data_IF_382035872151
#
_entry.id   IF_382035872151
#
_cell.length_a   1.000
_cell.length_b   1.000
_cell.length_c   1.000
_cell.angle_alpha   90.00
_cell.angle_beta   90.00
_cell.angle_gamma   90.00
#
_symmetry.space_group_name_H-M   'P 1'
#
loop_
_entity.id
_entity.type
_entity.pdbx_description
1 polymer ?
#
# COMPACT_ATOMS: atom_id res chain seq x y z
N UNK A 1 17.89 73.62 3.53
CA UNK A 1 16.46 73.25 3.99
C UNK A 1 17.02 72.61 5.44
N UNK A 2 16.87 71.93 6.60
CA UNK A 2 16.71 71.69 7.58
C UNK A 2 17.24 69.96 8.12
N UNK A 3 17.60 70.12 9.39
CA UNK A 3 18.36 69.14 10.08
C UNK A 3 17.18 67.99 10.71
N UNK A 4 17.68 66.91 10.90
CA UNK A 4 17.02 66.25 12.27
C UNK A 4 17.65 64.67 12.00
N UNK A 5 18.72 63.62 12.86
CA UNK A 5 18.51 63.60 14.16
C UNK A 5 18.31 62.31 14.64
N UNK A 6 18.84 61.00 14.76
CA UNK A 6 18.48 60.51 16.24
C UNK A 6 17.34 59.46 16.41
N UNK A 7 17.13 58.21 16.45
CA UNK A 7 17.48 57.42 17.28
C UNK A 7 17.80 55.86 17.32
N UNK A 8 18.64 55.56 18.19
CA UNK A 8 18.73 53.96 18.17
C UNK A 8 17.58 53.97 19.93
N UNK A 9 17.17 52.69 20.30
CA UNK A 9 16.51 52.33 21.72
C UNK A 9 16.64 50.40 21.46
N UNK A 10 17.82 49.59 21.95
CA UNK A 10 17.83 48.76 22.85
C UNK A 10 16.75 48.93 23.90
N UNK A 11 16.24 47.03 24.13
CA UNK A 11 16.47 46.27 25.49
C UNK A 11 15.33 45.48 26.03
N UNK A 12 16.39 44.24 26.50
CA UNK A 12 15.21 43.08 27.10
C UNK A 12 14.25 43.29 27.69
N UNK A 13 13.50 42.31 27.77
CA UNK A 13 12.82 41.46 28.13
C UNK A 13 13.73 40.56 29.42
N UNK A 14 13.54 40.56 30.74
CA UNK A 14 13.27 39.31 31.61
C UNK A 14 11.93 38.74 31.91
N UNK A 15 12.83 37.26 32.23
CA UNK A 15 11.93 36.14 32.44
C UNK A 15 12.17 36.52 34.07
N UNK A 16 10.80 36.23 34.84
CA UNK A 16 10.84 34.87 35.82
C UNK A 16 9.36 34.28 35.90
N UNK A 17 9.98 32.81 36.72
CA UNK A 17 8.78 32.12 37.48
C UNK A 17 7.90 31.43 37.54
N UNK A 18 7.92 29.82 37.11
CA UNK A 18 7.07 29.02 37.74
C UNK A 18 5.93 28.94 37.36
N UNK A 19 5.94 27.25 37.18
CA UNK A 19 5.29 26.06 37.50
C UNK A 19 5.64 24.79 37.39
N UNK A 20 5.99 24.50 38.59
CA UNK A 20 5.68 22.68 38.44
C UNK A 20 4.72 22.21 38.22
N UNK A 21 4.43 21.35 37.22
CA UNK A 21 3.19 20.99 36.89
C UNK A 21 3.84 19.23 36.61
N UNK A 22 3.56 18.36 37.12
CA UNK A 22 4.27 16.74 36.57
C UNK A 22 2.45 16.25 36.52
N UNK A 23 2.25 15.80 35.59
CA UNK A 23 1.13 14.90 35.50
C UNK A 23 2.31 13.63 34.70
N UNK A 24 2.21 12.98 35.75
CA UNK A 24 2.23 11.07 35.51
C UNK A 24 0.94 10.91 34.25
N UNK A 25 2.01 10.78 32.90
CA UNK A 25 0.61 10.75 32.00
C UNK A 25 1.41 8.94 31.37
N UNK A 26 0.58 8.44 32.18
CA UNK A 26 0.72 6.56 31.67
C UNK A 26 0.69 6.67 30.26
N UNK A 27 1.83 6.09 29.77
CA UNK A 27 2.30 5.79 28.69
C UNK A 27 1.26 4.73 27.70
N UNK A 28 -0.11 5.18 26.95
CA UNK A 28 -0.44 4.90 26.23
C UNK A 28 0.38 4.13 25.10
N UNK A 29 1.10 3.40 24.90
CA UNK A 29 1.64 3.21 23.77
C UNK A 29 0.64 2.33 22.86
N UNK A 30 0.21 3.64 22.33
CA UNK A 30 -0.41 3.79 20.99
C UNK A 30 0.49 2.78 20.02
N UNK A 31 -0.30 1.49 19.59
CA UNK A 31 0.79 0.89 18.35
C UNK A 31 0.08 1.64 16.90
N UNK A 32 1.22 2.67 16.65
CA UNK A 32 1.11 3.23 15.68
C UNK A 32 1.22 2.00 14.58
N UNK A 33 -0.39 1.64 14.29
CA UNK A 33 -0.10 0.91 13.19
C UNK A 33 0.72 2.53 11.93
N UNK A 34 1.15 1.33 10.94
CA UNK A 34 2.10 1.88 10.23
C UNK A 34 1.72 3.22 9.44
N UNK A 35 1.49 4.00 9.75
CA UNK A 35 1.09 5.36 9.37
C UNK A 35 0.69 5.25 7.45
N UNK A 36 -0.15 5.81 7.16
CA UNK A 36 -0.11 5.93 5.58
C UNK A 36 0.95 6.29 4.85
N UNK A 37 1.77 7.05 5.37
CA UNK A 37 3.02 7.44 5.33
C UNK A 37 4.15 6.52 4.45
N UNK A 38 3.54 4.96 4.79
CA UNK A 38 4.54 3.89 3.60
C UNK A 38 4.21 3.99 2.30
N UNK A 39 3.01 5.10 2.07
CA UNK A 39 2.61 5.49 0.91
C UNK A 39 3.91 5.66 -0.51
N UNK A 40 4.97 6.41 0.18
CA UNK A 40 6.17 6.31 -0.35
C UNK A 40 6.29 5.32 -1.41
N UNK A 41 6.20 3.73 -0.89
CA UNK A 41 6.46 2.48 -1.80
C UNK A 41 5.56 2.89 -3.10
N UNK A 42 4.45 3.16 -2.93
CA UNK A 42 3.24 3.28 -3.93
C UNK A 42 3.72 3.72 -5.37
N UNK A 43 4.86 4.23 -5.16
CA UNK A 43 5.21 5.77 -6.26
C UNK A 43 5.80 4.81 -7.45
N UNK A 44 6.86 3.85 -6.44
CA UNK A 44 7.51 2.85 -7.49
C UNK A 44 7.82 1.48 -7.42
N UNK A 45 6.55 1.12 -6.22
CA UNK A 45 6.04 -0.16 -6.74
C UNK A 45 5.90 -0.76 -8.58
N UNK A 46 5.45 -0.29 -9.60
CA UNK A 46 5.43 -0.60 -10.61
C UNK A 46 6.82 -0.83 -11.49
N UNK A 47 7.92 -0.72 -10.51
CA UNK A 47 9.41 -0.95 -11.49
C UNK A 47 9.82 -2.80 -10.75
N UNK A 48 8.94 -2.93 -9.71
CA UNK A 48 9.26 -4.14 -8.81
C UNK A 48 7.98 -5.21 -9.90
N UNK A 49 7.37 -4.67 -9.99
CA UNK A 49 5.96 -5.28 -11.01
C UNK A 49 6.59 -5.77 -12.57
N UNK A 50 6.64 -5.01 -13.46
CA UNK A 50 7.54 -4.98 -14.36
C UNK A 50 9.05 -5.90 -14.29
N UNK A 51 9.60 -5.86 -12.95
CA UNK A 51 10.87 -6.75 -13.18
C UNK A 51 10.63 -8.41 -13.05
N UNK A 52 9.38 -8.98 -12.30
CA UNK A 52 8.57 -9.85 -12.06
C UNK A 52 8.12 -10.24 -13.42
N UNK A 53 7.48 -9.17 -14.25
CA UNK A 53 6.18 -9.34 -15.40
C UNK A 53 6.99 -8.58 -17.21
N UNK A 54 8.27 -8.93 -17.41
CA UNK A 54 9.01 -8.35 -18.04
C UNK A 54 7.80 -8.48 -19.17
N UNK A 55 6.91 -9.07 -19.53
CA UNK A 55 6.60 -9.23 -20.64
C UNK A 55 5.08 -8.38 -20.89
N UNK A 56 5.00 -7.77 -19.73
CA UNK A 56 3.75 -6.43 -19.34
C UNK A 56 3.75 -4.96 -20.37
N UNK A 57 2.94 -4.92 -21.24
CA UNK A 57 3.23 -3.99 -21.43
C UNK A 57 3.09 -2.72 -20.84
N UNK A 58 4.56 -1.69 -21.12
CA UNK A 58 4.50 -0.71 -20.25
C UNK A 58 3.68 0.84 -20.58
N UNK A 59 2.78 0.72 -21.74
CA UNK A 59 2.14 1.89 -21.95
C UNK A 59 2.53 3.66 -21.21
N UNK A 60 3.98 3.81 -21.53
CA UNK A 60 4.48 5.00 -21.12
C UNK A 60 4.46 5.95 -22.48
N UNK A 61 4.04 6.00 -23.28
CA UNK A 61 4.06 6.73 -24.58
C UNK A 61 3.58 8.45 -24.50
N UNK A 62 2.67 8.76 -23.36
CA UNK A 62 1.91 9.70 -22.77
C UNK A 62 2.93 11.00 -23.11
N UNK A 63 2.24 11.92 -23.47
CA UNK A 63 2.91 13.24 -23.16
C UNK A 63 2.07 14.49 -22.40
N UNK A 64 3.27 14.75 -20.80
CA UNK A 64 3.03 15.29 -19.71
C UNK A 64 2.17 16.45 -20.19
N UNK A 65 1.17 17.24 -20.09
CA UNK A 65 0.78 18.92 -20.14
C UNK A 65 1.70 19.69 -19.57
N UNK A 66 2.31 19.06 -17.88
CA UNK A 66 3.23 20.24 -17.55
C UNK A 66 4.03 20.73 -18.46
N UNK A 67 4.97 19.42 -18.69
CA UNK A 67 6.66 19.71 -19.58
C UNK A 67 6.08 19.42 -20.56
N UNK A 68 5.41 19.04 -21.80
CA UNK A 68 5.81 18.88 -22.66
C UNK A 68 6.55 17.54 -23.65
N UNK A 69 7.10 16.72 -22.84
CA UNK A 69 7.90 15.71 -22.86
C UNK A 69 7.10 14.33 -22.25
N UNK A 70 7.52 13.13 -23.19
CA UNK A 70 7.21 12.27 -23.04
C UNK A 70 7.13 11.39 -20.88
N UNK A 71 6.35 11.40 -20.31
CA UNK A 71 6.04 10.90 -19.15
C UNK A 71 6.38 9.53 -19.06
N UNK A 72 7.96 9.34 -19.09
CA UNK A 72 8.38 7.72 -19.09
C UNK A 72 7.85 6.78 -17.87
N UNK A 73 7.19 7.64 -16.42
CA UNK A 73 7.23 6.91 -14.96
C UNK A 73 5.88 6.64 -15.31
N UNK A 74 4.94 7.62 -16.23
CA UNK A 74 3.37 6.93 -15.85
C UNK A 74 3.46 6.09 -17.05
N UNK A 75 3.36 4.87 -16.57
CA UNK A 75 2.86 3.14 -16.82
C UNK A 75 1.84 2.76 -16.66
N UNK A 76 1.46 1.98 -17.31
CA UNK A 76 0.01 1.02 -16.91
C UNK A 76 -0.15 0.79 -15.64
N UNK A 77 0.83 0.12 -14.94
CA UNK A 77 0.76 -0.77 -14.32
C UNK A 77 0.80 0.34 -12.61
N UNK A 78 1.22 1.69 -13.05
CA UNK A 78 1.53 2.95 -12.18
C UNK A 78 -0.32 3.43 -11.92
N UNK A 79 -0.66 3.62 -13.33
CA UNK A 79 -2.02 4.08 -13.23
C UNK A 79 -2.67 3.02 -12.79
N UNK A 80 -2.93 1.14 -13.06
CA UNK A 80 -3.65 0.45 -12.41
C UNK A 80 -3.50 0.61 -10.51
N UNK A 81 -2.61 0.58 -10.08
CA UNK A 81 -2.14 0.94 -8.65
C UNK A 81 -2.58 2.39 -8.11
N UNK A 82 -2.66 3.75 -9.21
CA UNK A 82 -2.98 4.89 -8.83
C UNK A 82 -4.42 4.66 -8.48
N UNK A 83 -4.65 3.98 -10.04
CA UNK A 83 -6.38 4.14 -9.78
C UNK A 83 -7.05 3.20 -8.18
N UNK A 84 -6.55 2.07 -7.91
CA UNK A 84 -6.82 0.97 -6.92
C UNK A 84 -6.86 1.73 -5.97
N UNK A 85 -5.49 2.26 -5.44
CA UNK A 85 -5.09 2.68 -3.79
C UNK A 85 -6.32 4.37 -4.29
N UNK A 86 -6.35 5.33 -4.57
CA UNK A 86 -6.53 6.67 -4.42
C UNK A 86 -7.66 7.03 -5.32
N UNK A 87 -8.15 6.13 -6.54
CA UNK A 87 -9.33 7.11 -7.09
C UNK A 87 -10.60 5.68 -5.96
N UNK A 88 -10.49 4.63 -6.66
CA UNK A 88 -11.41 3.29 -5.50
C UNK A 88 -11.23 3.22 -3.97
N UNK A 89 -9.93 3.97 -3.06
CA UNK A 89 -9.61 3.50 -2.17
C UNK A 89 -9.63 2.08 -1.47
N UNK A 90 -9.32 1.07 -2.53
CA UNK A 90 -9.41 -0.40 -2.28
C UNK A 90 -7.85 -0.60 -1.13
N UNK A 91 -7.76 -1.70 -0.29
CA UNK A 91 -6.58 -1.54 0.18
C UNK A 91 -5.17 -2.74 -0.22
N UNK A 92 -4.61 -2.00 -0.76
CA UNK A 92 -3.42 -2.90 -1.77
C UNK A 92 -3.20 -4.59 -1.43
N UNK A 93 -3.24 -4.69 0.16
CA UNK A 93 -2.94 -6.63 1.02
C UNK A 93 -4.37 -7.16 0.59
N UNK A 94 -5.23 -7.02 0.11
CA UNK A 94 -6.43 -7.82 -0.83
C UNK A 94 -6.16 -8.20 -1.86
N UNK A 95 -6.29 -9.34 -2.36
CA UNK A 95 -6.16 -10.27 -3.40
C UNK A 95 -7.80 -9.83 -4.18
N UNK A 96 -8.73 -10.01 -3.66
CA UNK A 96 -10.18 -9.95 -4.08
C UNK A 96 -10.44 -8.39 -4.83
N UNK A 97 -9.30 -7.40 -3.95
CA UNK A 97 -9.45 -5.80 -4.40
C UNK A 97 -9.12 -5.78 -5.61
N UNK A 98 -7.99 -6.28 -6.05
CA UNK A 98 -7.13 -5.98 -7.18
C UNK A 98 -7.93 -6.91 -8.04
N UNK A 99 -9.06 -8.03 -7.87
CA UNK A 99 -9.47 -8.63 -8.79
C UNK A 99 -10.92 -7.83 -8.98
N UNK A 100 -11.40 -6.98 -7.96
CA UNK A 100 -12.49 -6.32 -8.35
C UNK A 100 -11.70 -5.04 -9.26
N UNK A 101 -10.72 -4.52 -8.88
CA UNK A 101 -10.43 -3.27 -9.79
C UNK A 101 -10.17 -4.07 -11.67
N UNK A 102 -9.28 -5.48 -11.34
CA UNK A 102 -9.14 -5.40 -13.12
C UNK A 102 -10.86 -6.10 -13.98
N UNK A 103 -11.88 -5.88 -12.97
CA UNK A 103 -13.14 -6.48 -13.30
C UNK A 103 -13.55 -5.13 -13.71
N UNK A 104 -13.26 -3.86 -12.89
CA UNK A 104 -14.29 -2.76 -13.59
C UNK A 104 -13.16 -2.47 -14.70
N UNK A 105 -11.95 -2.89 -15.24
CA UNK A 105 -11.27 -2.81 -16.38
C UNK A 105 -11.76 -3.13 -17.53
N UNK A 106 -12.15 -4.61 -17.32
CA UNK A 106 -13.12 -5.86 -18.07
C UNK A 106 -14.49 -5.23 -17.78
N UNK A 107 -14.79 -4.19 -17.68
CA UNK A 107 -16.32 -4.01 -17.72
C UNK A 107 -17.29 -4.64 -16.89
N UNK A 108 -16.52 -5.56 -16.02
CA UNK A 108 -17.70 -6.26 -15.38
C UNK A 108 -17.60 -6.21 -13.94
N UNK A 109 -17.70 -4.97 -13.04
CA UNK A 109 -17.42 -4.42 -11.79
C UNK A 109 -18.51 -3.27 -11.70
N UNK A 110 -17.79 -1.93 -11.90
CA UNK A 110 -17.73 -0.84 -11.92
C UNK A 110 -17.68 0.31 -13.24
N UNK A 111 -18.19 0.97 -13.89
CA UNK A 111 -17.21 1.86 -14.40
C UNK A 111 -16.39 2.92 -14.11
N UNK A 112 -15.40 2.64 -15.13
CA UNK A 112 -14.26 3.60 -14.74
C UNK A 112 -14.70 5.07 -15.92
N UNK A 113 -14.95 6.26 -14.46
CA UNK A 113 -15.47 7.97 -14.93
C UNK A 113 -13.72 8.36 -15.21
N UNK A 114 -14.17 8.39 -16.52
CA UNK A 114 -12.73 9.35 -17.28
C UNK A 114 -12.21 10.18 -16.90
N UNK A 115 -12.66 10.73 -16.01
CA UNK A 115 -12.53 12.57 -15.27
C UNK A 115 -11.47 12.26 -14.43
N UNK A 116 -11.95 11.36 -13.60
CA UNK A 116 -11.43 10.54 -12.40
C UNK A 116 -9.87 9.23 -12.80
N UNK A 117 -9.96 9.52 -13.78
CA UNK A 117 -8.29 8.29 -14.20
C UNK A 117 -7.59 8.80 -13.94
N UNK A 118 -6.66 8.04 -13.86
CA UNK A 118 -4.96 8.61 -13.46
C UNK A 118 -4.75 9.35 -14.86
N UNK A 119 -4.24 9.91 -14.97
CA UNK A 119 -3.47 10.75 -16.02
C UNK A 119 -4.88 11.90 -16.63
N UNK A 120 -5.76 11.55 -16.77
CA UNK A 120 -6.48 12.97 -17.17
C UNK A 120 -6.13 13.93 -17.39
N UNK A 121 -5.94 14.72 -15.88
CA UNK A 121 -5.26 16.16 -15.67
C UNK A 121 -3.90 15.97 -16.09
N UNK A 122 -3.14 15.73 -15.94
CA UNK A 122 -1.60 15.52 -16.07
C UNK A 122 -1.51 14.95 -17.30
N UNK A 123 -2.01 14.55 -18.57
CA UNK A 123 -1.44 14.28 -19.41
C UNK A 123 -2.32 14.52 -21.01
N UNK A 124 -1.70 14.90 -21.99
CA UNK A 124 -2.32 15.50 -22.92
C UNK A 124 -3.49 14.52 -23.59
N UNK A 125 -3.53 13.12 -23.58
CA UNK A 125 -4.06 12.23 -24.00
C UNK A 125 -4.75 11.38 -22.90
N UNK A 126 -5.87 11.22 -22.32
CA UNK A 126 -6.00 10.04 -21.39
C UNK A 126 -5.75 8.83 -21.69
N UNK A 127 -5.26 8.07 -20.74
CA UNK A 127 -4.83 6.46 -20.98
C UNK A 127 -6.10 5.66 -21.28
N UNK A 128 -6.82 5.91 -20.49
CA UNK A 128 -8.10 4.96 -19.72
C UNK A 128 -8.49 3.90 -21.01
N UNK A 129 -8.88 4.45 -22.26
CA UNK A 129 -9.21 3.57 -23.34
C UNK A 129 -7.97 2.55 -23.80
N UNK A 130 -6.85 2.99 -23.69
CA UNK A 130 -5.99 2.22 -24.15
C UNK A 130 -5.44 1.14 -23.19
N UNK A 131 -5.11 1.41 -21.89
CA UNK A 131 -5.36 0.74 -20.67
C UNK A 131 -6.40 -0.76 -20.49
N UNK A 132 -7.86 -0.32 -20.86
CA UNK A 132 -8.54 -1.01 -20.56
C UNK A 132 -8.57 -2.09 -21.68
N UNK A 133 -8.01 -1.71 -23.09
CA UNK A 133 -8.05 -2.59 -23.98
C UNK A 133 -6.44 -3.34 -24.00
N UNK A 134 -5.71 -2.94 -23.74
CA UNK A 134 -4.40 -3.77 -23.20
C UNK A 134 -4.68 -4.90 -22.02
N UNK A 135 -5.37 -4.44 -20.71
CA UNK A 135 -6.24 -5.70 -19.59
C UNK A 135 -6.95 -6.55 -20.39
N UNK A 136 -8.07 -6.04 -21.16
CA UNK A 136 -8.77 -7.26 -22.21
C UNK A 136 -8.25 -8.16 -23.01
N UNK A 137 -7.06 -7.41 -23.40
CA UNK A 137 -5.87 -8.66 -24.51
C UNK A 137 -5.16 -9.50 -23.45
N UNK A 138 -4.85 -9.59 -21.91
CA UNK A 138 -4.49 -10.12 -21.05
C UNK A 138 -5.66 -11.50 -21.55
N UNK A 139 -4.64 -12.86 -21.18
CA UNK A 139 -5.62 -13.57 -21.30
C UNK A 139 -5.56 -13.79 -19.67
N UNK A 140 -6.52 -15.38 -19.20
CA UNK A 140 -6.55 -15.27 -17.82
C UNK A 140 -5.44 -15.19 -16.54
N UNK A 141 -4.98 -16.20 -17.31
CA UNK A 141 -3.40 -16.58 -16.32
C UNK A 141 -2.59 -15.26 -15.82
N UNK A 142 -2.29 -14.29 -17.14
CA UNK A 142 -1.44 -13.07 -17.03
C UNK A 142 -2.60 -12.14 -16.01
N UNK A 143 -3.62 -11.93 -16.01
CA UNK A 143 -4.41 -11.14 -15.13
C UNK A 143 -4.38 -11.77 -13.86
N UNK A 144 -4.20 -12.92 -13.65
CA UNK A 144 -4.12 -13.98 -12.46
C UNK A 144 -2.66 -13.70 -11.76
N UNK A 145 -1.32 -13.43 -12.59
CA UNK A 145 -0.39 -13.55 -12.44
C UNK A 145 -0.09 -11.80 -11.87
N UNK A 146 -0.57 -11.11 -13.03
CA UNK A 146 -0.53 -9.21 -12.13
C UNK A 146 -1.20 -9.06 -10.86
N UNK A 147 -2.50 -10.07 -10.93
CA UNK A 147 -2.76 -9.74 -9.21
C UNK A 147 -1.74 -10.26 -8.10
N UNK A 148 -1.30 -11.48 -8.20
CA UNK A 148 -0.34 -12.14 -7.60
C UNK A 148 0.86 -11.21 -6.92
N UNK A 149 1.44 -10.80 -8.18
CA UNK A 149 2.61 -9.92 -7.77
C UNK A 149 2.05 -8.63 -7.09
N UNK A 150 1.23 -7.88 -8.05
CA UNK A 150 0.48 -6.91 -6.96
C UNK A 150 -0.12 -6.98 -5.70
N UNK A 151 -0.36 -8.10 -5.21
CA UNK A 151 -0.77 -8.34 -3.74
C UNK A 151 0.52 -8.97 -2.32
N UNK A 152 1.06 -9.68 -3.45
CA UNK A 152 2.87 -10.01 -2.76
C UNK A 152 3.96 -8.43 -2.33
N UNK A 153 3.54 -7.79 -3.25
CA UNK A 153 4.46 -6.04 -2.99
C UNK A 153 3.46 -5.13 -2.07
N UNK A 154 2.30 -5.85 -1.66
CA UNK A 154 1.65 -4.72 -0.69
C UNK A 154 1.32 -5.73 0.87
N UNK A 155 1.35 -6.61 0.63
CA UNK A 155 1.51 -7.74 1.87
C UNK A 155 3.25 -7.66 2.70
N UNK A 156 3.34 -7.44 3.92
CA UNK A 156 4.10 -7.04 4.41
C UNK A 156 4.62 -8.53 4.96
N UNK A 157 5.75 -9.20 4.35
CA UNK A 157 6.37 -10.49 4.92
C UNK A 157 6.29 -10.45 6.78
N UNK A 158 5.02 -11.40 6.85
CA UNK A 158 5.26 -11.28 8.48
C UNK A 158 6.13 -12.23 9.15
N UNK A 159 6.92 -12.75 8.16
CA UNK A 159 8.02 -14.23 8.41
C UNK A 159 9.47 -13.29 9.15
N UNK A 160 9.75 -11.73 8.96
CA UNK A 160 11.10 -11.42 9.56
C UNK A 160 10.43 -11.05 10.74
N UNK A 161 9.73 -11.42 11.75
CA UNK A 161 9.88 -10.80 13.01
C UNK A 161 9.34 -12.31 13.88
N UNK A 162 9.92 -13.12 13.66
CA UNK A 162 10.07 -14.71 14.76
C UNK A 162 10.97 -14.32 15.88
N UNK A 163 10.86 -13.64 16.82
CA UNK A 163 11.84 -14.19 18.09
C UNK A 163 12.88 -15.02 18.06
N UNK A 164 14.23 -14.73 17.72
CA UNK A 164 15.23 -16.13 17.80
C UNK A 164 14.82 -16.71 19.27
N UNK A 165 14.55 -18.13 19.41
CA UNK A 165 14.90 -19.02 20.33
C UNK A 165 16.11 -19.01 21.12
N UNK A 166 16.30 -18.37 21.88
CA UNK A 166 18.04 -18.25 22.70
C UNK A 166 17.61 -19.70 23.11
N UNK A 167 19.39 -20.19 23.17
CA UNK A 167 19.37 -21.48 23.22
C UNK A 167 19.61 -21.69 24.65
N UNK A 168 19.18 -22.21 25.60
CA UNK A 168 19.62 -23.23 26.66
C UNK A 168 18.81 -24.31 27.25
N UNK A 169 18.26 -25.57 26.78
CA UNK A 169 18.21 -26.93 27.39
C UNK A 169 17.79 -27.98 26.85
N UNK A 170 19.26 -28.78 26.96
CA UNK A 170 18.79 -30.25 25.85
C UNK A 170 18.29 -31.40 27.22
N UNK A 171 17.81 -32.63 26.63
CA UNK A 171 16.58 -32.47 26.40
C UNK A 171 15.83 -33.55 27.37
N UNK A 172 14.55 -33.62 28.06
CA UNK A 172 13.93 -35.13 28.78
C UNK A 172 13.38 -35.85 27.65
N UNK A 173 13.21 -36.77 26.97
CA UNK A 173 12.61 -37.73 26.34
C UNK A 173 11.13 -37.60 26.35
N UNK A 174 10.35 -36.87 25.35
CA UNK A 174 8.95 -36.94 25.15
C UNK A 174 8.94 -38.30 23.98
N UNK A 175 7.50 -38.87 24.04
CA UNK A 175 7.14 -39.96 23.22
C UNK A 175 6.73 -38.66 22.23
N UNK A 176 6.54 -39.33 20.58
CA UNK A 176 6.66 -38.92 19.48
C UNK A 176 5.19 -38.57 19.03
N UNK A 177 4.74 -37.67 18.81
CA UNK A 177 3.36 -36.80 18.78
C UNK A 177 3.24 -37.56 16.73
N UNK A 178 2.21 -38.58 17.05
CA UNK A 178 1.13 -39.31 15.72
C UNK A 178 1.34 -37.93 15.20
N UNK A 179 1.17 -38.42 13.56
CA UNK A 179 0.77 -36.69 12.58
C UNK A 179 -0.68 -36.46 12.48
N UNK A 180 -1.12 -35.84 12.78
CA UNK A 180 -2.76 -35.07 12.61
C UNK A 180 -2.50 -34.03 11.71
N UNK A 181 -2.96 -35.37 10.40
CA UNK A 181 -3.50 -34.80 8.99
C UNK A 181 -4.73 -35.45 8.80
N UNK A 182 -5.48 -34.42 9.13
CA UNK A 182 -7.36 -34.82 8.52
C UNK A 182 -8.06 -34.37 9.69
N UNK A 183 -9.10 -33.44 9.14
CA UNK A 183 -10.35 -32.79 9.56
C UNK A 183 -10.99 -34.18 9.66
N UNK A 184 -11.06 -34.92 10.80
CA UNK A 184 -12.57 -35.74 11.70
C UNK A 184 -13.37 -35.49 10.95
N UNK A 185 -14.44 -36.21 10.41
CA UNK A 185 -15.56 -36.32 10.54
C UNK A 185 -16.52 -36.61 11.93
N UNK A 186 -17.63 -35.86 12.23
CA UNK A 186 -17.88 -36.04 13.48
C UNK A 186 -18.51 -37.66 13.45
N UNK A 187 -18.11 -37.96 15.02
CA UNK A 187 -18.83 -39.49 15.46
C UNK A 187 -20.38 -39.42 15.79
N UNK A 188 -21.08 -40.48 15.68
CA UNK A 188 -22.37 -40.42 16.28
C UNK A 188 -22.04 -40.55 17.76
N UNK A 189 -22.19 -39.31 18.71
CA UNK A 189 -22.03 -38.89 19.90
C UNK A 189 -21.76 -37.43 20.21
N UNK A 190 -20.98 -37.03 19.28
CA UNK A 190 -20.70 -35.52 19.52
C UNK A 190 -21.44 -34.17 19.50
N UNK A 191 -22.47 -34.75 19.34
CA UNK A 191 -23.46 -33.61 19.81
C UNK A 191 -23.53 -33.16 21.27
N UNK A 192 -23.30 -34.24 22.14
CA UNK A 192 -23.70 -34.45 23.71
C UNK A 192 -22.38 -34.00 24.26
N UNK A 193 -21.43 -33.54 23.69
CA UNK A 193 -20.68 -32.35 24.47
C UNK A 193 -20.87 -30.91 24.43
N UNK A 194 -21.93 -30.51 23.32
CA UNK A 194 -22.76 -29.44 23.65
C UNK A 194 -23.53 -29.44 24.87
N UNK A 195 -22.51 -29.13 26.03
CA UNK A 195 -23.36 -28.63 27.65
C UNK A 195 -23.38 -27.47 27.99
#
# INVERSE_FOLDING_TARGET
MLRFAVASLTALFLFPWGSIFDPSSSLFHLSEQPAIAQMYGTQDVWRQVYQRLPDLPLENQYISKETGKQASENTLVGRIIRYHVYVKSRPPNYRLDWKLTLADYLGANELIQESLYPGYDTLQKNPMQSDRAVIERLNRAQRDALVQVLVSLFTPNSQQQAPVPSPSASPQPQAAPKPSGGLALPQPGDAQLLK
#
